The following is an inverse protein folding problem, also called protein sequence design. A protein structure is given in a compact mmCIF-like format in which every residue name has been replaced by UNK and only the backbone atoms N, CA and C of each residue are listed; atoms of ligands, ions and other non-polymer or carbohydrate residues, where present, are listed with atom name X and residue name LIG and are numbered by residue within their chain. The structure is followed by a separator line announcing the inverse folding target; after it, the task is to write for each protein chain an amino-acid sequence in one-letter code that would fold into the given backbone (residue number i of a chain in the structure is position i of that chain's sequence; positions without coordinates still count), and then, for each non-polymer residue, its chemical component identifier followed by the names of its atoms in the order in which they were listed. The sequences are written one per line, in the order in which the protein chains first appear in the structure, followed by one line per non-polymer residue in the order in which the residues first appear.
data_IF_619471504282
#
_entry.id   IF_619471504282
#
_cell.length_a   1.000
_cell.length_b   1.000
_cell.length_c   1.000
_cell.angle_alpha   90.00
_cell.angle_beta   90.00
_cell.angle_gamma   90.00
#
_symmetry.space_group_name_H-M   'P 1'
#
loop_
_entity.id
_entity.type
_entity.pdbx_description
1 polymer ?
#
# COMPACT_ATOMS: atom_id res chain seq x y z
N UNK A 1 -0.28 0.05 -12.10
CA UNK A 1 -0.36 1.17 -10.53
C UNK A 1 -2.02 1.23 -10.28
N UNK A 2 -2.91 1.76 -11.16
CA UNK A 2 -3.96 1.75 -10.78
C UNK A 2 -4.39 1.04 -9.50
N UNK A 3 -4.47 0.05 -9.71
CA UNK A 3 -4.97 -0.68 -8.01
C UNK A 3 -4.74 -0.51 -7.51
N UNK A 4 -3.60 0.21 -6.87
CA UNK A 4 -2.99 0.88 -6.04
C UNK A 4 -3.54 2.00 -5.50
N UNK A 5 -3.69 2.77 -6.68
CA UNK A 5 -4.30 3.86 -6.24
C UNK A 5 -6.12 3.74 -5.80
N UNK A 6 -6.58 3.18 -6.65
CA UNK A 6 -7.76 2.77 -6.01
C UNK A 6 -8.15 1.88 -4.71
N UNK A 7 -7.14 1.08 -4.10
CA UNK A 7 -7.08 0.60 -2.56
C UNK A 7 -6.70 1.26 -1.71
N UNK A 8 -6.19 2.20 -2.20
CA UNK A 8 -5.90 3.26 -1.22
C UNK A 8 -7.38 4.20 -1.10
N UNK A 9 -8.03 4.38 -2.36
CA UNK A 9 -9.23 5.40 -2.20
C UNK A 9 -10.37 4.91 -1.29
N UNK A 10 -10.49 3.70 -1.89
CA UNK A 10 -11.14 2.55 -0.95
C UNK A 10 -11.23 2.19 0.78
N UNK A 11 -9.75 2.34 0.97
CA UNK A 11 -9.74 2.13 2.25
C UNK A 11 -9.70 3.42 3.43
N UNK A 12 -9.38 4.29 2.26
CA UNK A 12 -8.69 5.59 3.30
C UNK A 12 -9.30 6.83 2.75
N UNK A 13 -10.02 7.10 1.58
CA UNK A 13 -10.49 8.24 1.16
C UNK A 13 -9.86 8.96 -0.04
N UNK A 14 -8.55 8.44 0.61
CA UNK A 14 -7.51 9.46 -0.18
C UNK A 14 -6.89 9.08 -1.56
N UNK A 15 -7.28 10.44 -2.64
CA UNK A 15 -6.78 10.48 -3.70
C UNK A 15 -5.79 10.54 -4.44
N UNK A 16 -4.67 9.84 -4.39
CA UNK A 16 -3.38 9.87 -4.85
C UNK A 16 -2.42 8.89 -5.50
N UNK A 17 -1.73 8.99 -6.12
CA UNK A 17 -1.01 8.20 -7.18
C UNK A 17 0.63 7.73 -6.13
N UNK A 18 0.47 6.60 -6.50
CA UNK A 18 1.72 5.70 -6.08
C UNK A 18 2.74 7.01 -6.69
N UNK A 19 4.04 7.07 -5.93
CA UNK A 19 5.14 7.75 -6.95
C UNK A 19 6.66 6.77 -6.94
N UNK A 20 6.80 5.83 -6.33
CA UNK A 20 7.63 5.14 -6.34
C UNK A 20 7.47 3.59 -5.91
N UNK A 21 7.81 2.77 -6.90
CA UNK A 21 7.86 1.07 -6.55
C UNK A 21 9.14 1.00 -5.34
N UNK A 22 8.90 0.38 -4.39
CA UNK A 22 9.66 0.13 -3.48
C UNK A 22 10.39 -1.25 -2.94
N UNK A 23 9.40 -2.65 -3.00
CA UNK A 23 9.94 -3.63 -3.46
C UNK A 23 8.55 -5.02 -3.46
N UNK A 24 8.74 -5.56 -4.28
CA UNK A 24 8.02 -7.12 -4.45
C UNK A 24 8.23 -8.18 -3.20
N UNK A 25 7.31 -8.53 -2.56
CA UNK A 25 7.13 -9.53 -1.75
C UNK A 25 6.62 -11.10 -2.28
N UNK A 26 6.96 -11.96 -1.88
CA UNK A 26 6.99 -13.33 -2.42
C UNK A 26 6.86 -14.05 -1.43
N UNK A 27 5.26 -14.76 -1.13
CA UNK A 27 4.94 -15.39 -0.02
C UNK A 27 3.83 -16.26 0.01
N UNK A 28 3.83 -17.26 0.85
CA UNK A 28 2.61 -18.15 1.32
C UNK A 28 1.78 -17.93 2.55
N UNK A 29 0.72 -17.96 2.63
CA UNK A 29 -0.01 -17.30 3.67
C UNK A 29 -0.36 -18.99 4.49
N UNK A 30 -0.59 -18.96 5.94
CA UNK A 30 -0.98 -20.33 6.44
C UNK A 30 -2.00 -21.15 6.16
N UNK A 31 -2.87 -20.33 5.54
CA UNK A 31 -3.86 -20.76 4.40
C UNK A 31 -3.86 -21.60 3.26
N UNK A 32 -1.85 -21.55 3.26
CA UNK A 32 -1.66 -22.27 1.70
C UNK A 32 -2.02 -21.09 0.71
N UNK A 33 -2.48 -20.46 0.88
CA UNK A 33 -2.71 -19.15 -0.35
C UNK A 33 -1.50 -18.50 -0.67
N UNK A 34 -0.99 -18.30 -2.32
CA UNK A 34 0.27 -17.75 -2.73
C UNK A 34 0.24 -16.33 -3.00
N UNK A 35 1.13 -15.18 -2.56
CA UNK A 35 0.50 -14.04 -2.34
C UNK A 35 2.14 -13.66 -3.29
N UNK A 36 1.91 -12.67 -4.09
CA UNK A 36 2.49 -11.64 -4.53
C UNK A 36 2.21 -10.01 -4.42
N UNK A 37 2.71 -9.47 -3.35
CA UNK A 37 3.13 -8.28 -2.60
C UNK A 37 3.41 -7.04 -3.13
N UNK A 38 2.92 -6.34 -4.28
CA UNK A 38 3.90 -5.17 -4.27
C UNK A 38 3.69 -3.83 -3.54
N UNK A 39 4.32 -3.60 -2.90
CA UNK A 39 4.86 -2.08 -2.25
C UNK A 39 5.34 -0.93 -2.66
N UNK A 40 4.37 0.02 -2.08
CA UNK A 40 4.42 2.08 -3.17
C UNK A 40 4.87 2.44 -1.91
N UNK A 41 5.36 3.70 -2.30
CA UNK A 41 5.72 4.91 -1.61
C UNK A 41 4.64 6.13 -2.36
N UNK A 42 4.14 6.70 -1.38
CA UNK A 42 3.63 7.67 -1.52
C UNK A 42 3.65 9.17 -0.52
N UNK A 43 4.60 10.26 -0.82
CA UNK A 43 4.81 11.42 -0.12
C UNK A 43 3.99 12.32 -0.17
N UNK A 44 3.00 12.53 0.98
CA UNK A 44 1.98 13.50 0.98
C UNK A 44 2.49 14.82 1.57
N UNK A 45 2.36 15.78 1.49
CA UNK A 45 3.01 17.20 1.89
C UNK A 45 2.54 17.43 3.21
N UNK A 46 1.22 17.28 3.08
CA UNK A 46 0.62 17.18 4.72
C UNK A 46 -0.23 15.95 4.89
N UNK A 47 -0.88 15.96 6.02
CA UNK A 47 -1.79 14.72 6.54
C UNK A 47 -2.90 15.06 6.46
N UNK A 48 -3.90 14.52 5.83
CA UNK A 48 -5.01 14.51 5.00
C UNK A 48 -6.25 13.74 5.83
N UNK A 49 -7.65 14.33 6.08
CA UNK A 49 -8.54 13.98 6.51
C UNK A 49 -8.56 12.48 5.96
N UNK A 50 -9.40 11.59 6.46
CA UNK A 50 -9.63 10.26 5.64
C UNK A 50 -10.87 9.74 6.04
N UNK A 51 -11.87 8.83 4.83
CA UNK A 51 -12.65 8.24 5.31
C UNK A 51 -12.78 7.30 4.32
N UNK A 52 -12.85 5.92 4.63
CA UNK A 52 -12.92 4.66 4.19
C UNK A 52 -14.06 5.04 3.61
N UNK A 53 -14.38 3.84 2.68
CA UNK A 53 -15.37 3.60 1.71
C UNK A 53 -15.25 2.00 2.09
N UNK A 54 -14.57 1.43 2.09
CA UNK A 54 -14.69 0.11 2.62
C UNK A 54 -15.62 -0.51 4.01
N UNK A 55 -16.41 -1.06 3.88
CA UNK A 55 -17.00 -1.30 5.62
C UNK A 55 -16.40 -2.54 5.89
N UNK A 56 -15.34 -2.71 5.78
CA UNK A 56 -14.06 -4.16 6.62
C UNK A 56 -13.44 -3.18 7.22
N UNK A 57 -13.03 -1.48 7.03
CA UNK A 57 -12.25 -0.44 7.91
C UNK A 57 -13.07 0.14 8.58
N UNK A 58 -12.72 0.38 9.88
CA UNK A 58 -13.34 0.85 11.21
C UNK A 58 -13.26 2.26 11.35
N UNK A 59 -11.79 2.36 10.70
CA UNK A 59 -11.46 3.90 10.74
C UNK A 59 -9.34 3.67 10.17
N UNK A 60 -9.53 5.26 9.42
CA UNK A 60 -7.93 5.02 9.55
C UNK A 60 -7.36 6.30 10.34
N UNK A 61 -5.98 6.36 10.90
CA UNK A 61 -5.78 6.98 11.62
C UNK A 61 -3.91 7.35 10.92
N UNK A 62 -3.56 8.27 11.51
CA UNK A 62 -1.99 8.77 11.66
C UNK A 62 -1.00 8.50 12.39
N UNK A 63 0.04 7.94 12.52
CA UNK A 63 0.60 7.27 13.33
C UNK A 63 2.35 7.31 13.35
N UNK A 64 2.93 7.65 14.00
CA UNK A 64 4.34 7.20 14.20
C UNK A 64 5.13 6.40 15.08
N UNK A 65 4.44 5.21 16.08
CA UNK A 65 4.53 4.15 16.48
C UNK A 65 3.73 3.30 16.63
N UNK A 66 2.91 2.33 15.97
CA UNK A 66 1.71 1.58 15.86
C UNK A 66 2.38 0.23 16.86
N UNK A 67 2.70 0.03 17.80
CA UNK A 67 2.77 -1.46 18.14
C UNK A 67 1.98 -1.44 19.45
N UNK A 68 0.71 -1.06 19.56
CA UNK A 68 -0.32 -1.37 20.32
C UNK A 68 -1.41 -1.64 19.30
N UNK A 69 -2.08 -0.96 17.98
CA UNK A 69 -2.96 -1.39 17.65
C UNK A 69 -3.06 -2.85 17.20
N UNK A 70 -1.98 -3.24 16.41
CA UNK A 70 -2.57 -4.93 15.43
C UNK A 70 -2.16 -5.41 16.99
N UNK A 71 -2.44 -5.60 18.22
CA UNK A 71 -2.07 -6.81 19.26
C UNK A 71 -2.72 -8.21 18.87
N UNK A 72 -3.60 -8.14 18.01
CA UNK A 72 -4.12 -9.54 17.86
C UNK A 72 -4.14 -10.14 16.67
N UNK A 73 -3.72 -9.06 15.53
CA UNK A 73 -3.27 -9.71 14.26
C UNK A 73 -1.61 -10.05 14.15
N UNK A 74 -1.03 -10.79 14.20
CA UNK A 74 0.44 -11.26 14.05
C UNK A 74 0.89 -11.06 12.50
N UNK A 75 -0.14 -11.38 11.74
CA UNK A 75 0.50 -11.04 10.66
C UNK A 75 0.91 -9.63 9.71
N UNK A 76 -0.66 -8.73 10.40
CA UNK A 76 -0.85 -7.58 9.91
C UNK A 76 0.56 -6.85 10.10
N UNK A 77 0.87 -7.20 11.77
CA UNK A 77 1.82 -6.49 12.35
C UNK A 77 3.33 -7.00 11.57
N UNK A 78 3.63 -8.14 11.22
CA UNK A 78 4.57 -8.52 10.25
C UNK A 78 5.21 -7.78 9.10
N UNK A 79 3.65 -7.90 8.26
CA UNK A 79 3.96 -7.01 6.88
C UNK A 79 4.08 -5.48 6.62
N UNK A 80 3.36 -4.91 8.23
CA UNK A 80 3.54 -3.20 8.51
C UNK A 80 5.16 -2.88 8.87
N UNK A 81 5.76 -3.69 9.73
CA UNK A 81 7.46 -3.95 10.28
C UNK A 81 8.00 -3.66 8.87
N UNK A 82 7.48 -4.85 8.07
CA UNK A 82 8.28 -5.26 7.31
C UNK A 82 8.51 -4.25 5.83
N UNK A 83 7.21 -3.25 5.82
CA UNK A 83 7.14 -2.27 5.05
C UNK A 83 7.78 -1.40 5.47
N UNK A 84 7.65 -0.91 6.13
CA UNK A 84 8.01 0.24 7.07
C UNK A 84 9.62 0.49 6.84
N UNK A 85 10.32 -0.74 7.21
CA UNK A 85 11.83 -1.31 7.14
C UNK A 85 12.21 -0.87 5.73
N UNK A 86 11.61 -1.39 4.58
CA UNK A 86 11.99 -1.18 3.37
C UNK A 86 11.76 0.36 3.03
N UNK A 87 10.78 0.95 3.15
CA UNK A 87 10.54 2.48 3.17
C UNK A 87 11.98 3.60 4.32
N UNK A 88 12.14 3.22 4.87
CA UNK A 88 12.94 3.48 6.46
C UNK A 88 14.36 3.20 5.38
N UNK A 89 14.69 2.67 4.47
CA UNK A 89 16.15 1.91 3.62
C UNK A 89 16.00 2.91 2.78
N UNK A 90 15.71 4.01 2.49
CA UNK A 90 15.81 4.91 1.21
C UNK A 90 15.74 4.38 -0.16
N UNK A 91 15.45 3.22 -0.04
CA UNK A 91 15.73 2.80 -1.55
C UNK A 91 14.53 2.90 -2.32
N UNK A 92 14.04 3.43 -3.55
CA UNK A 92 13.18 3.39 -4.56
C UNK A 92 13.54 2.94 -5.72
N UNK A 93 12.57 2.75 -5.95
CA UNK A 93 12.82 2.60 -7.92
C UNK A 93 11.48 2.60 -8.87
N UNK A 94 12.10 3.07 -9.71
CA UNK A 94 10.70 3.54 -10.81
C UNK A 94 9.33 2.96 -10.79
N UNK A 95 8.37 3.70 -10.96
CA UNK A 95 7.14 2.50 -11.40
C UNK A 95 7.22 1.75 -12.59
N UNK A 96 7.79 2.18 -13.40
CA UNK A 96 8.41 1.39 -15.26
C UNK A 96 8.45 0.13 -14.61
N UNK A 97 9.34 -0.07 -13.48
CA UNK A 97 9.70 -1.58 -13.54
C UNK A 97 8.67 -2.32 -13.25
N UNK A 98 7.75 -2.00 -12.75
CA UNK A 98 6.37 -3.04 -12.78
C UNK A 98 5.01 -2.02 -13.73
N UNK A 99 5.71 -1.29 -15.34
CA UNK A 99 4.76 -0.92 -15.65
C UNK A 99 4.09 -2.51 -17.12
N UNK A 100 3.22 -1.95 -17.16
CA UNK A 100 2.46 -2.49 -18.34
C UNK A 100 2.97 -2.63 -19.59
N UNK A 101 2.90 -3.68 -20.61
CA UNK A 101 3.17 -3.57 -21.73
C UNK A 101 2.35 -3.97 -23.01
N UNK A 102 1.83 -3.00 -24.20
CA UNK A 102 0.68 -3.23 -24.89
C UNK A 102 -0.66 -3.18 -23.91
N UNK A 103 -0.84 -2.21 -22.85
CA UNK A 103 -1.99 -2.29 -22.44
C UNK A 103 -3.32 -1.82 -23.05
N UNK A 104 -4.21 -2.73 -23.27
CA UNK A 104 -5.37 -2.26 -24.29
C UNK A 104 -6.41 -1.02 -23.68
N UNK A 105 -6.20 -0.91 -22.68
CA UNK A 105 -7.16 -0.19 -21.93
C UNK A 105 -6.73 1.48 -21.38
N UNK A 106 -7.48 2.31 -21.05
CA UNK A 106 -7.24 3.53 -21.31
C UNK A 106 -6.89 3.79 -19.49
N UNK A 107 -5.33 4.02 -19.02
CA UNK A 107 -5.20 4.45 -18.14
C UNK A 107 -6.21 5.80 -17.85
N UNK A 108 -6.54 5.88 -16.86
CA UNK A 108 -7.32 7.05 -16.31
C UNK A 108 -6.95 8.09 -17.08
N UNK A 109 -8.38 8.90 -17.81
CA UNK A 109 -8.40 10.28 -18.18
C UNK A 109 -8.23 11.48 -16.54
N UNK A 110 -7.07 11.76 -16.29
CA UNK A 110 -6.85 13.35 -15.37
C UNK A 110 -6.84 14.06 -16.33
#
# INVERSE_FOLDING_TARGET
MEAAARELWEETGISAQPQHFIRMHQWIAPDKTPFLRFLFAIELEQICPTQPHDSDIDCCRWGQRRRKFYRRQIFVRRWWRKSIRCYQSGQRYPLEMIGDFNWPFTKGVI
#
